data_IF_912948252030
#
_entry.id   IF_912948252030
#
_cell.length_a   1.000
_cell.length_b   1.000
_cell.length_c   1.000
_cell.angle_alpha   90.00
_cell.angle_beta   90.00
_cell.angle_gamma   90.00
#
_symmetry.space_group_name_H-M   'P 1'
#
loop_
_entity.id
_entity.type
_entity.pdbx_description
1 polymer ?
#
# COMPACT_ATOMS: atom_id res chain seq x y z
N UNK A 1 -76.13 -17.62 13.97
CA UNK A 1 -75.04 -17.86 15.00
C UNK A 1 -73.70 -19.44 14.58
N UNK A 2 -73.07 -19.23 13.90
CA UNK A 2 -71.71 -19.78 13.92
C UNK A 2 -70.46 -19.31 13.16
N UNK A 3 -69.71 -18.81 13.26
CA UNK A 3 -68.58 -18.29 12.89
C UNK A 3 -67.49 -19.28 12.97
N UNK A 4 -67.13 -19.10 11.68
CA UNK A 4 -65.45 -20.15 11.57
C UNK A 4 -64.77 -18.80 10.25
N UNK A 5 -64.43 -17.89 10.82
CA UNK A 5 -63.33 -17.34 10.21
C UNK A 5 -62.19 -18.02 9.50
N UNK A 6 -61.80 -18.68 8.25
CA UNK A 6 -60.74 -19.20 8.04
C UNK A 6 -59.74 -17.55 6.97
N UNK A 7 -58.29 -17.60 8.01
CA UNK A 7 -57.38 -16.56 7.62
C UNK A 7 -56.59 -17.09 6.47
N UNK A 8 -56.26 -16.13 5.34
CA UNK A 8 -55.04 -16.09 4.64
C UNK A 8 -54.72 -15.21 4.21
N UNK A 9 -53.53 -14.39 4.56
CA UNK A 9 -52.36 -13.51 4.67
C UNK A 9 -52.09 -13.37 3.44
N UNK A 10 -51.51 -12.09 2.97
CA UNK A 10 -51.11 -11.76 1.72
C UNK A 10 -50.00 -10.50 1.81
N UNK A 11 -49.29 -9.81 2.48
CA UNK A 11 -48.13 -8.91 2.69
C UNK A 11 -47.36 -9.08 1.69
N UNK A 12 -47.84 -8.25 0.46
CA UNK A 12 -46.63 -7.88 -0.12
C UNK A 12 -45.44 -7.28 0.31
N UNK A 13 -44.54 -7.60 0.67
CA UNK A 13 -43.15 -6.58 1.19
C UNK A 13 -42.34 -6.06 -0.17
N UNK A 14 -42.75 -4.91 -0.23
CA UNK A 14 -42.37 -4.49 -1.46
C UNK A 14 -40.18 -4.53 -1.19
N UNK A 15 -40.25 -5.28 -1.55
CA UNK A 15 -38.61 -5.04 -1.41
C UNK A 15 -37.68 -4.10 -1.85
N UNK A 16 -37.79 -2.94 -1.02
CA UNK A 16 -36.41 -2.00 -1.46
C UNK A 16 -35.65 -2.44 -1.90
N UNK A 17 -35.33 -1.82 -3.13
CA UNK A 17 -33.68 -1.64 -4.07
C UNK A 17 -32.73 -0.77 -2.70
N UNK A 18 -32.36 -1.90 -1.77
CA UNK A 18 -31.17 -1.36 -1.66
C UNK A 18 -30.16 -1.60 -2.93
N UNK A 19 -29.71 -0.42 -3.03
CA UNK A 19 -28.41 -0.21 -4.16
C UNK A 19 -27.74 0.12 -3.44
N UNK A 20 -26.83 -0.90 -2.91
CA UNK A 20 -25.60 -0.61 -2.31
C UNK A 20 -24.55 0.32 -3.49
N UNK A 21 -24.63 1.26 -3.14
CA UNK A 21 -23.92 2.04 -4.02
C UNK A 21 -22.14 2.04 -3.27
N UNK A 22 -21.26 0.75 -3.58
CA UNK A 22 -20.36 0.78 -3.07
C UNK A 22 -19.07 1.47 -3.91
N UNK A 23 -19.70 2.49 -5.03
CA UNK A 23 -18.77 3.64 -5.38
C UNK A 23 -18.42 5.19 -4.64
N UNK A 24 -17.27 5.47 -4.68
CA UNK A 24 -17.04 6.52 -4.00
C UNK A 24 -17.10 7.44 -2.45
N UNK A 25 -16.40 6.40 -1.78
CA UNK A 25 -15.61 6.86 -0.67
C UNK A 25 -14.27 7.25 -0.88
N UNK A 26 -14.07 8.45 -1.20
CA UNK A 26 -12.62 8.82 -0.89
C UNK A 26 -11.54 8.05 -0.29
N UNK A 27 -10.63 7.89 -0.72
CA UNK A 27 -9.44 6.87 0.26
C UNK A 27 -8.72 7.68 0.70
N UNK A 28 -9.11 9.30 1.16
CA UNK A 28 -8.97 9.80 2.40
C UNK A 28 -10.00 10.93 2.23
N UNK A 29 -10.58 11.62 3.67
CA UNK A 29 -11.20 12.96 3.45
C UNK A 29 -10.10 13.91 4.36
N UNK A 30 -8.82 13.35 4.46
CA UNK A 30 -8.06 14.25 4.77
C UNK A 30 -7.83 15.80 4.14
N UNK A 31 -7.52 17.18 4.36
CA UNK A 31 -7.66 18.17 3.15
C UNK A 31 -6.18 18.24 2.49
N UNK A 32 -5.13 17.23 3.43
CA UNK A 32 -3.77 17.33 3.10
C UNK A 32 -3.52 15.86 2.38
N UNK A 33 -4.55 14.97 2.21
CA UNK A 33 -4.34 13.87 1.48
C UNK A 33 -3.71 14.01 0.01
N UNK A 34 -3.00 13.14 -0.84
CA UNK A 34 -2.76 12.82 -1.78
C UNK A 34 -3.95 12.97 -3.02
N UNK A 35 -4.29 13.55 -3.83
CA UNK A 35 -5.83 13.32 -4.78
C UNK A 35 -5.92 11.74 -5.02
N UNK A 36 -4.73 11.38 -5.75
CA UNK A 36 -5.13 9.72 -5.70
C UNK A 36 -4.16 8.96 -4.63
N UNK A 37 -4.61 7.60 -3.88
CA UNK A 37 -3.83 7.09 -2.84
C UNK A 37 -2.51 6.66 -3.39
N UNK A 38 -1.96 7.09 -2.61
CA UNK A 38 -0.31 6.53 -2.93
C UNK A 38 -0.13 5.24 -2.65
N UNK A 39 0.68 3.96 -2.90
CA UNK A 39 1.05 2.87 -2.75
C UNK A 39 1.88 2.72 -3.06
N UNK A 40 2.79 2.14 -2.18
CA UNK A 40 3.93 0.69 -2.68
C UNK A 40 3.80 -0.77 -2.35
N UNK A 41 4.16 -1.88 -3.14
CA UNK A 41 4.17 -2.92 -2.96
C UNK A 41 5.04 -3.53 -1.70
N UNK A 42 4.26 -4.16 -0.89
CA UNK A 42 5.24 -5.18 0.37
C UNK A 42 5.39 -6.46 0.44
N UNK A 43 6.00 -7.27 0.31
CA UNK A 43 6.00 -8.66 0.48
C UNK A 43 7.29 -9.16 1.35
N UNK A 44 7.26 -10.14 2.03
CA UNK A 44 7.64 -11.34 2.76
C UNK A 44 8.72 -12.04 1.87
N UNK A 45 9.60 -12.10 1.71
CA UNK A 45 10.39 -13.21 0.56
C UNK A 45 11.73 -14.08 1.16
N UNK A 46 11.93 -15.13 1.42
CA UNK A 46 13.01 -15.85 2.74
C UNK A 46 13.46 -15.32 4.08
N UNK A 47 12.12 -14.66 4.51
CA UNK A 47 12.38 -14.25 5.55
C UNK A 47 13.21 -12.94 5.35
N UNK A 48 12.71 -12.11 4.51
CA UNK A 48 13.22 -10.65 4.39
C UNK A 48 12.21 -10.28 4.01
N UNK A 49 12.16 -8.56 4.10
CA UNK A 49 11.27 -7.82 3.86
C UNK A 49 11.61 -7.35 2.81
N UNK A 50 10.99 -7.31 1.58
CA UNK A 50 10.95 -6.63 0.21
C UNK A 50 9.85 -5.68 -0.02
N UNK A 51 10.35 -4.57 -0.31
CA UNK A 51 9.14 -3.66 -1.15
C UNK A 51 9.77 -3.01 -2.86
N UNK A 52 8.36 -2.96 -3.67
CA UNK A 52 8.28 -2.57 -4.37
C UNK A 52 7.96 -1.54 -5.13
N UNK A 53 8.42 -0.30 -5.16
CA UNK A 53 7.95 0.62 -5.64
C UNK A 53 7.71 0.70 -7.63
N UNK A 54 6.21 1.14 -7.86
CA UNK A 54 5.95 1.39 -9.18
C UNK A 54 7.03 2.30 -9.69
N UNK A 55 7.01 2.37 -10.97
CA UNK A 55 7.73 2.86 -11.73
C UNK A 55 8.03 4.56 -11.78
N UNK A 56 9.36 5.00 -11.87
CA UNK A 56 9.08 6.61 -12.04
C UNK A 56 10.28 7.18 -11.21
N UNK A 57 10.64 6.45 -9.93
CA UNK A 57 11.63 6.56 -9.21
C UNK A 57 12.96 6.86 -9.36
N UNK A 58 12.95 8.07 -9.83
CA UNK A 58 14.31 8.54 -10.72
C UNK A 58 15.21 9.79 -10.01
N UNK A 59 16.41 9.79 -9.44
CA UNK A 59 17.13 10.88 -8.94
C UNK A 59 16.29 11.07 -7.43
N UNK A 60 16.64 9.96 -7.11
CA UNK A 60 16.29 9.72 -6.07
C UNK A 60 17.31 10.13 -5.19
N UNK A 61 17.63 11.19 -3.73
CA UNK A 61 18.16 11.69 -2.88
C UNK A 61 17.89 10.65 -1.64
N UNK A 62 16.89 10.34 -1.35
CA UNK A 62 16.70 10.04 -0.08
C UNK A 62 15.51 8.67 0.28
N UNK A 63 15.58 7.67 0.42
CA UNK A 63 14.75 6.81 1.27
C UNK A 63 14.44 6.36 2.59
N UNK A 64 13.49 6.34 2.88
CA UNK A 64 13.04 6.56 4.59
C UNK A 64 12.15 5.31 4.76
N UNK A 65 12.78 4.29 5.10
CA UNK A 65 11.99 3.41 5.25
C UNK A 65 11.41 3.13 7.15
N UNK A 66 10.39 3.46 7.76
CA UNK A 66 9.29 3.56 9.24
C UNK A 66 8.95 2.51 9.70
N UNK A 67 9.04 2.01 10.99
CA UNK A 67 8.60 0.62 11.19
C UNK A 67 7.46 1.01 11.99
N UNK A 68 6.82 1.47 12.06
CA UNK A 68 5.69 2.31 13.05
C UNK A 68 6.20 3.45 13.29
N UNK A 69 5.77 3.54 14.76
CA UNK A 69 6.56 4.45 15.45
C UNK A 69 7.95 4.21 16.37
N UNK A 70 8.52 3.14 15.66
CA UNK A 70 9.76 2.51 15.80
C UNK A 70 10.85 3.23 14.96
N UNK A 71 12.06 2.71 15.23
CA UNK A 71 12.62 2.89 14.64
C UNK A 71 13.04 2.90 12.97
N UNK A 72 13.57 3.53 12.15
CA UNK A 72 13.90 3.63 10.97
C UNK A 72 15.33 3.50 9.73
N UNK A 73 15.12 2.83 8.91
CA UNK A 73 16.11 2.57 7.72
C UNK A 73 15.66 3.80 7.09
N UNK A 74 17.26 4.74 7.07
CA UNK A 74 17.14 5.78 6.00
C UNK A 74 18.55 5.70 5.39
N UNK A 75 18.22 5.71 3.47
CA UNK A 75 18.87 5.65 2.52
C UNK A 75 18.93 6.66 2.00
N UNK A 76 20.63 7.03 1.60
CA UNK A 76 20.92 9.03 1.10
C UNK A 76 21.33 8.16 -0.06
N UNK A 77 21.05 9.34 -1.19
CA UNK A 77 22.29 9.43 -2.26
C UNK A 77 22.50 11.00 -3.05
N UNK A 78 23.34 11.51 -2.36
CA UNK A 78 23.92 12.78 -2.77
C UNK A 78 24.39 13.36 -3.66
N UNK A 79 24.17 12.28 -4.83
CA UNK A 79 24.42 12.50 -6.37
C UNK A 79 22.76 13.07 -7.13
N UNK A 80 22.25 12.36 -6.33
CA UNK A 80 20.74 12.57 -6.98
C UNK A 80 20.51 11.57 -7.84
N UNK A 81 21.16 10.63 -8.19
CA UNK A 81 21.36 10.00 -9.67
C UNK A 81 20.99 8.80 -9.34
N UNK A 82 20.58 8.28 -7.95
CA UNK A 82 20.18 6.73 -8.31
C UNK A 82 18.57 6.44 -8.80
N UNK A 83 18.06 4.99 -8.71
CA UNK A 83 17.19 4.93 -9.06
C UNK A 83 16.28 4.45 -7.80
N UNK A 84 15.27 3.77 -7.75
CA UNK A 84 14.51 2.80 -7.21
C UNK A 84 13.38 2.20 -7.30
N UNK A 85 13.53 0.91 -8.14
CA UNK A 85 12.08 -0.04 -8.54
C UNK A 85 12.13 -1.02 -7.35
N UNK A 86 13.15 -1.39 -6.58
CA UNK A 86 12.81 -2.60 -5.50
C UNK A 86 14.22 -2.15 -4.70
N UNK A 87 13.95 -2.69 -3.18
CA UNK A 87 14.73 -2.41 -1.90
C UNK A 87 14.31 -3.71 -1.35
N UNK A 88 15.60 -4.58 -0.57
CA UNK A 88 15.42 -5.23 0.43
C UNK A 88 15.92 -4.76 1.88
N UNK A 89 14.84 -4.88 2.60
CA UNK A 89 15.48 -3.93 4.32
C UNK A 89 16.77 -5.47 4.27
N UNK A 90 17.70 -4.84 4.81
CA UNK A 90 18.78 -5.68 4.87
C UNK A 90 20.05 -5.37 3.47
N UNK A 91 19.77 -4.72 2.89
CA UNK A 91 20.59 -5.09 1.61
C UNK A 91 20.54 -5.46 0.27
N UNK A 92 21.35 -5.89 -0.55
CA UNK A 92 22.06 -4.69 -0.68
C UNK A 92 21.42 -2.79 -1.32
N UNK A 93 21.99 -2.00 -1.12
CA UNK A 93 21.54 -0.74 -1.58
C UNK A 93 22.48 -0.41 -2.72
N UNK A 94 22.19 -0.43 -4.13
CA UNK A 94 22.99 -0.17 -5.07
C UNK A 94 22.44 1.52 -5.50
N UNK A 95 24.01 2.16 -5.44
CA UNK A 95 23.82 3.90 -5.53
C UNK A 95 23.30 4.57 -4.42
N UNK A 96 22.83 3.93 -2.94
CA UNK A 96 22.36 4.62 -1.84
C UNK A 96 23.24 3.94 -0.61
N UNK A 97 23.16 4.77 -0.20
CA UNK A 97 23.90 4.59 1.20
C UNK A 97 23.00 4.91 2.80
N UNK A 98 23.39 3.65 3.82
CA UNK A 98 23.08 3.67 4.71
C UNK A 98 23.56 5.04 5.85
N UNK A 99 22.40 5.51 5.95
CA UNK A 99 22.51 7.14 6.95
C UNK A 99 21.77 6.60 8.20
N UNK A 100 20.89 5.86 8.08
CA UNK A 100 20.49 5.13 9.74
C UNK A 100 19.82 3.58 9.61
N UNK A 101 19.97 3.48 10.25
CA UNK A 101 19.35 1.41 10.38
C UNK A 101 19.02 1.42 11.74
N UNK A 102 17.91 0.47 11.52
CA UNK A 102 17.42 -0.15 13.19
C UNK A 102 18.36 -0.47 13.58
N UNK A 103 18.26 -1.12 15.44
CA UNK A 103 19.10 -2.01 15.50
C UNK A 103 18.84 -3.35 15.15
N UNK A 104 20.25 -4.13 15.21
CA UNK A 104 20.54 -5.10 14.37
C UNK A 104 19.18 -6.35 15.11
N UNK A 105 19.32 -6.57 16.16
CA UNK A 105 17.79 -7.35 16.61
C UNK A 105 16.73 -6.42 16.62
N UNK A 106 16.19 -5.45 16.00
CA UNK A 106 14.95 -5.05 15.78
C UNK A 106 14.14 -6.01 14.68
N UNK A 107 12.82 -6.74 15.46
CA UNK A 107 11.79 -7.51 14.66
C UNK A 107 11.12 -6.29 13.69
N UNK A 108 10.75 -6.19 12.53
CA UNK A 108 10.13 -5.31 12.26
C UNK A 108 8.69 -6.12 12.07
N UNK A 109 8.42 -7.24 12.28
CA UNK A 109 7.25 -8.38 11.47
C UNK A 109 6.53 -8.11 12.67
N UNK A 110 6.34 -7.42 14.08
CA UNK A 110 5.66 -6.84 15.06
C UNK A 110 5.35 -5.71 15.17
N UNK A 111 5.43 -5.14 14.00
CA UNK A 111 5.15 -3.57 13.78
C UNK A 111 3.33 -3.29 12.77
N UNK A 112 2.65 -2.24 13.16
CA UNK A 112 1.56 -2.65 12.42
C UNK A 112 1.48 -2.06 11.13
N UNK A 113 2.30 -0.88 10.95
CA UNK A 113 2.56 -0.25 9.22
C UNK A 113 4.01 -0.30 8.71
N UNK A 114 3.98 0.04 7.72
CA UNK A 114 5.62 0.24 6.93
C UNK A 114 4.89 1.93 6.68
N UNK A 115 6.01 2.70 6.82
CA UNK A 115 5.88 3.71 6.04
C UNK A 115 7.34 3.94 5.26
N UNK A 116 7.14 4.24 4.03
CA UNK A 116 7.78 4.69 3.00
C UNK A 116 7.92 6.05 2.43
N UNK A 117 8.92 6.74 2.46
CA UNK A 117 9.09 8.05 1.68
C UNK A 117 10.30 8.19 1.10
N UNK A 118 9.94 8.72 -0.30
CA UNK A 118 10.69 8.29 -1.07
C UNK A 118 11.09 10.06 -1.43
N UNK A 119 12.02 11.07 -1.37
CA UNK A 119 12.66 11.91 -1.79
C UNK A 119 13.01 11.88 -3.75
N UNK A 120 12.36 12.45 -4.34
CA UNK A 120 13.06 11.92 -5.87
C UNK A 120 12.54 13.06 -6.31
N UNK A 121 12.43 13.45 -7.33
CA UNK A 121 12.27 13.93 -8.49
C UNK A 121 11.78 13.95 -10.40
N UNK A 122 10.57 13.94 -10.21
CA UNK A 122 9.82 14.99 -9.28
C UNK A 122 9.39 15.04 -8.42
N UNK A 123 9.29 14.09 -7.41
CA UNK A 123 8.95 13.47 -6.64
C UNK A 123 7.37 12.95 -6.49
N UNK A 124 6.91 12.59 -4.94
CA UNK A 124 5.25 12.12 -5.27
C UNK A 124 5.05 12.07 -3.69
N UNK A 125 3.80 11.70 -3.01
CA UNK A 125 3.99 11.22 -1.89
C UNK A 125 4.07 10.17 -0.55
N UNK A 126 4.49 10.30 0.14
CA UNK A 126 4.70 9.15 1.42
C UNK A 126 3.37 8.34 1.00
N UNK A 127 3.35 7.08 1.76
CA UNK A 127 2.37 5.76 1.62
C UNK A 127 3.35 4.96 2.88
N UNK A 128 1.79 4.15 3.63
CA UNK A 128 1.70 3.13 4.09
C UNK A 128 1.49 1.48 3.42
N UNK A 129 2.24 0.65 4.44
CA UNK A 129 1.52 -0.54 4.48
C UNK A 129 0.81 -1.57 5.88
N UNK A 130 0.51 -1.95 5.70
CA UNK A 130 -0.22 -2.58 6.92
C UNK A 130 0.82 -3.95 6.84
N UNK A 131 1.24 -4.47 7.90
CA UNK A 131 2.39 -4.95 7.88
C UNK A 131 1.53 -7.52 8.71
N UNK A 132 0.32 -6.87 9.15
CA UNK A 132 -0.72 -8.00 9.39
C UNK A 132 -0.72 -8.89 8.31
N UNK A 133 -1.18 -7.63 6.81
CA UNK A 133 -1.32 -8.21 5.26
C UNK A 133 -0.48 -8.85 4.77
N UNK A 134 0.53 -8.53 5.00
CA UNK A 134 1.98 -8.73 4.33
C UNK A 134 2.51 -9.64 4.64
N UNK A 135 2.72 -9.97 6.02
CA UNK A 135 3.33 -11.09 6.68
C UNK A 135 2.34 -12.47 6.47
N UNK A 136 1.03 -12.03 6.65
CA UNK A 136 0.14 -13.44 6.21
C UNK A 136 0.35 -13.38 5.16
N UNK A 137 0.17 -12.77 4.21
CA UNK A 137 -0.34 -13.09 2.99
C UNK A 137 1.02 -13.66 1.73
N UNK A 138 1.93 -13.20 2.14
CA UNK A 138 3.08 -13.37 1.49
C UNK A 138 3.46 -14.35 0.93
N UNK A 139 3.58 -15.96 1.64
CA UNK A 139 3.08 -17.22 1.38
C UNK A 139 1.97 -17.59 0.61
N UNK A 140 0.62 -17.09 0.87
CA UNK A 140 0.06 -17.40 0.14
C UNK A 140 -0.32 -16.94 -1.51
N UNK A 141 0.27 -16.40 -1.60
CA UNK A 141 0.63 -15.46 -3.00
C UNK A 141 1.46 -15.75 -4.03
N UNK A 142 1.04 -15.59 -5.26
CA UNK A 142 2.42 -15.89 -6.30
C UNK A 142 3.85 -15.57 -5.94
N UNK A 143 4.93 -16.14 -6.38
CA UNK A 143 5.96 -15.55 -5.61
C UNK A 143 6.34 -13.74 -6.34
N UNK A 144 5.90 -13.51 -7.29
CA UNK A 144 5.95 -12.16 -8.38
C UNK A 144 4.64 -11.30 -7.43
N UNK A 145 4.40 -11.37 -6.73
CA UNK A 145 3.17 -10.22 -6.04
C UNK A 145 3.61 -10.00 -5.04
N UNK A 146 3.31 -8.23 -4.99
CA UNK A 146 3.13 -7.64 -3.87
C UNK A 146 2.01 -7.11 -3.12
N UNK A 147 1.96 -6.68 -2.16
CA UNK A 147 0.64 -6.44 -1.09
C UNK A 147 0.73 -4.53 -1.17
N UNK A 148 -0.30 -4.28 -2.20
CA UNK A 148 -0.44 -2.88 -2.49
C UNK A 148 -1.61 -2.03 -1.22
N UNK A 149 -1.16 -2.08 -0.26
CA UNK A 149 -2.37 -1.40 0.58
C UNK A 149 -3.37 -0.66 0.34
N UNK A 150 -4.71 -1.38 0.41
CA UNK A 150 -6.18 -0.94 -0.37
C UNK A 150 -6.34 -1.29 -1.65
N UNK A 151 -5.46 -1.39 -2.28
CA UNK A 151 -5.67 -2.31 -3.88
C UNK A 151 -5.39 -3.76 -3.85
N UNK A 152 -4.43 -4.17 -2.79
CA UNK A 152 -4.21 -5.72 -3.06
C UNK A 152 -2.87 -6.57 -3.47
N UNK A 153 -2.79 -8.02 -3.69
CA UNK A 153 -2.00 -8.40 -3.92
C UNK A 153 -1.66 -8.21 -5.75
N UNK A 154 -0.50 -7.86 -5.93
CA UNK A 154 -0.64 -7.19 -7.58
C UNK A 154 0.70 -8.14 -8.14
N UNK A 155 0.64 -8.49 -9.37
CA UNK A 155 1.91 -8.69 -9.92
C UNK A 155 2.23 -7.33 -11.08
N UNK A 156 3.50 -7.20 -11.88
CA UNK A 156 3.44 -6.02 -12.84
C UNK A 156 2.63 -5.99 -13.83
N UNK A 157 1.80 -6.80 -14.10
CA UNK A 157 0.65 -6.68 -15.15
C UNK A 157 -0.42 -5.84 -14.28
N UNK A 158 -0.69 -6.17 -13.26
CA UNK A 158 -1.72 -5.70 -12.32
C UNK A 158 -1.45 -4.65 -11.63
N UNK A 159 0.02 -4.21 -11.27
CA UNK A 159 0.51 -2.76 -11.51
C UNK A 159 0.50 -2.08 -12.51
N UNK A 160 0.54 -2.45 -13.57
CA UNK A 160 0.54 -1.36 -15.12
C UNK A 160 -1.25 -1.17 -15.20
N UNK A 161 -1.81 -2.17 -14.92
CA UNK A 161 -3.32 -2.08 -15.26
C UNK A 161 -4.21 -1.14 -14.45
N UNK A 162 -3.35 -0.90 -12.88
CA UNK A 162 -4.15 -0.18 -11.60
C UNK A 162 -3.40 1.07 -11.42
N UNK A 163 -2.14 1.43 -11.59
CA UNK A 163 -1.69 2.46 -11.57
C UNK A 163 -2.07 3.80 -12.47
N UNK A 164 -2.34 5.03 -11.94
CA UNK A 164 -2.91 6.01 -12.69
C UNK A 164 -4.69 5.77 -12.87
N UNK A 165 -4.86 4.74 -12.49
CA UNK A 165 -6.28 4.63 -11.56
C UNK A 165 -7.00 4.12 -10.67
N UNK A 166 -6.38 3.67 -9.84
CA UNK A 166 -6.82 3.25 -8.50
C UNK A 166 -5.79 3.21 -7.42
N UNK A 167 -4.30 3.66 -7.75
CA UNK A 167 -3.35 4.15 -6.95
C UNK A 167 -2.02 5.43 -7.89
N UNK A 168 -1.20 5.55 -7.06
CA UNK A 168 -0.43 6.26 -7.38
C UNK A 168 1.26 5.69 -7.11
N UNK A 169 2.31 5.76 -7.61
CA UNK A 169 3.56 5.25 -7.04
C UNK A 169 3.92 6.27 -6.25
N UNK A 170 5.00 6.20 -5.25
CA UNK A 170 5.00 7.03 -3.82
C UNK A 170 6.19 8.28 -4.98
N UNK A 171 6.80 7.74 -6.18
CA UNK A 171 7.39 8.90 -6.80
C UNK A 171 6.88 9.76 -7.69
N UNK A 172 5.44 9.55 -7.88
CA UNK A 172 4.70 9.77 -8.98
C UNK A 172 3.75 11.23 -8.56
N UNK A 173 3.87 12.50 -9.47
CA UNK A 173 3.25 13.84 -8.90
C UNK A 173 2.03 13.06 -9.21
N UNK A 174 1.38 14.13 -8.47
CA UNK A 174 0.02 14.33 -8.03
C UNK A 174 -0.20 15.31 -7.97
N UNK A 175 -1.52 15.90 -9.43
CA UNK A 175 -1.98 17.35 -8.96
C UNK A 175 -3.01 17.55 -8.33
N UNK A 176 -3.43 18.66 -7.67
CA UNK A 176 -4.47 19.32 -7.03
C UNK A 176 -5.46 19.61 -7.92
#
# INVERSE_FOLDING_TARGET
MRSALAVLLSLLVAMGLSACRTGDRPWSDAPFAAPTRPAFGARVTDGKLEIWVPPGCVGVRSVEVGFGFGPKLVLTDSSGTATLDRLTVGGPYPGLTVTEAPPPDFDWRAVEYLFLNVQSTPGGYPATARMTEVVAGSNSHPADTFFFDGVGWLDPEGVAQKEGKEFEGVCTPQKK
#
